data_IF_747568617562
#
_entry.id   IF_747568617562
#
_cell.length_a   1.000
_cell.length_b   1.000
_cell.length_c   1.000
_cell.angle_alpha   90.00
_cell.angle_beta   90.00
_cell.angle_gamma   90.00
#
_symmetry.space_group_name_H-M   'P 1'
#
loop_
_entity.id
_entity.type
_entity.pdbx_description
1 polymer ?
#
# COMPACT_ATOMS: atom_id res chain seq x y z
N UNK A 1 -13.46 8.54 -46.15
CA UNK A 1 -14.18 7.97 -44.69
C UNK A 1 -12.96 6.94 -44.48
N UNK A 2 -12.60 7.29 -43.05
CA UNK A 2 -12.16 5.67 -42.01
C UNK A 2 -11.24 5.20 -42.40
N UNK A 3 -10.32 5.44 -41.71
CA UNK A 3 -8.81 4.27 -41.40
C UNK A 3 -8.86 4.72 -39.55
N UNK A 4 -9.15 4.44 -38.73
CA UNK A 4 -9.25 4.05 -37.19
C UNK A 4 -8.86 3.09 -37.31
N UNK A 5 -8.06 2.13 -37.19
CA UNK A 5 -7.62 0.80 -37.18
C UNK A 5 -5.96 0.79 -36.70
N UNK A 6 -5.46 1.48 -35.88
CA UNK A 6 -3.92 1.25 -35.36
C UNK A 6 -3.85 1.54 -33.78
N UNK A 7 -4.53 1.45 -32.90
CA UNK A 7 -3.99 2.19 -31.57
C UNK A 7 -3.87 0.75 -30.77
N UNK A 8 -4.67 -0.54 -30.99
CA UNK A 8 -4.69 -1.71 -30.03
C UNK A 8 -3.57 -2.44 -29.38
N UNK A 9 -2.39 -2.86 -30.83
CA UNK A 9 -1.23 -3.42 -29.81
C UNK A 9 -0.47 -2.71 -28.88
N UNK A 10 -0.06 -0.92 -28.65
CA UNK A 10 0.25 -0.49 -27.95
C UNK A 10 -0.57 -0.62 -26.74
N UNK A 11 -1.76 -0.17 -26.53
CA UNK A 11 -2.50 -0.25 -25.49
C UNK A 11 -2.89 -1.84 -24.65
N UNK A 12 -2.71 -2.67 -25.61
CA UNK A 12 -2.37 -3.77 -24.77
C UNK A 12 -0.81 -4.45 -24.06
N UNK A 13 -0.08 -3.72 -24.54
CA UNK A 13 1.29 -3.69 -24.09
C UNK A 13 1.44 -2.81 -22.56
N UNK A 14 0.88 -1.27 -22.71
CA UNK A 14 0.96 -0.52 -21.70
C UNK A 14 0.50 -1.30 -20.28
N UNK A 15 -0.89 -1.85 -20.69
CA UNK A 15 -2.03 -2.52 -19.50
C UNK A 15 -1.03 -4.01 -18.75
N UNK A 16 -0.29 -4.64 -19.85
CA UNK A 16 0.31 -5.77 -19.45
C UNK A 16 1.57 -5.12 -18.71
N UNK A 17 2.35 -4.00 -18.86
CA UNK A 17 3.25 -3.24 -18.10
C UNK A 17 2.76 -3.13 -16.76
N UNK A 18 1.22 -2.26 -17.02
CA UNK A 18 1.06 -1.95 -15.64
C UNK A 18 0.44 -3.00 -14.53
N UNK A 19 -0.06 -3.93 -15.09
CA UNK A 19 -0.12 -5.44 -14.28
C UNK A 19 1.11 -5.99 -13.98
N UNK A 20 1.72 -6.14 -14.89
CA UNK A 20 3.13 -6.47 -13.78
C UNK A 20 3.54 -6.18 -12.43
N UNK A 21 3.87 -4.63 -12.65
CA UNK A 21 4.06 -3.73 -11.77
C UNK A 21 3.08 -3.86 -10.90
N UNK A 22 2.02 -3.76 -10.63
CA UNK A 22 1.10 -3.94 -10.06
C UNK A 22 1.11 -5.71 -9.32
N UNK A 23 1.65 -6.40 -9.92
CA UNK A 23 2.17 -7.90 -9.23
C UNK A 23 3.52 -7.59 -8.58
N UNK A 24 4.51 -7.22 -8.72
CA UNK A 24 5.60 -6.72 -8.47
C UNK A 24 5.29 -6.04 -6.78
N UNK A 25 4.13 -5.03 -6.94
CA UNK A 25 4.15 -4.18 -5.87
C UNK A 25 3.93 -5.12 -4.70
N UNK A 26 2.24 -5.98 -5.25
CA UNK A 26 1.70 -7.08 -3.93
C UNK A 26 2.33 -7.96 -3.51
N UNK A 27 3.59 -8.32 -4.40
CA UNK A 27 4.49 -9.34 -3.78
C UNK A 27 5.43 -8.68 -2.82
N UNK A 28 6.17 -7.29 -3.15
CA UNK A 28 6.77 -6.92 -2.04
C UNK A 28 5.59 -6.37 -1.10
N UNK A 29 4.85 -6.23 -0.80
CA UNK A 29 3.52 -5.37 0.17
C UNK A 29 3.33 -6.46 0.99
N UNK A 30 2.89 -7.94 -0.01
CA UNK A 30 2.75 -9.64 1.12
C UNK A 30 4.24 -9.81 1.56
N UNK A 31 5.58 -9.67 1.15
CA UNK A 31 6.69 -9.57 1.74
C UNK A 31 7.10 -8.82 2.96
N UNK A 32 6.40 -7.55 3.18
CA UNK A 32 6.65 -6.67 4.45
C UNK A 32 5.17 -7.54 5.25
N UNK A 33 4.43 -7.98 5.46
CA UNK A 33 3.30 -8.24 6.40
C UNK A 33 3.78 -9.70 6.73
N UNK A 34 4.50 -10.64 5.69
CA UNK A 34 5.46 -11.88 6.12
C UNK A 34 6.44 -11.31 7.24
N UNK A 35 7.16 -10.35 6.87
CA UNK A 35 8.05 -9.93 7.70
C UNK A 35 7.26 -9.80 9.18
N UNK A 36 6.49 -9.08 9.26
CA UNK A 36 5.91 -8.50 10.26
C UNK A 36 5.12 -9.80 10.95
N UNK A 37 4.89 -10.96 10.56
CA UNK A 37 4.44 -12.06 11.06
C UNK A 37 5.34 -13.02 11.73
N UNK A 38 6.70 -12.71 10.92
CA UNK A 38 8.01 -13.06 11.39
C UNK A 38 8.68 -12.80 13.05
N UNK A 39 8.09 -11.38 12.91
CA UNK A 39 8.19 -10.99 14.40
C UNK A 39 7.05 -10.51 15.01
N UNK A 40 6.25 -11.43 15.60
CA UNK A 40 4.67 -11.57 15.81
C UNK A 40 5.24 -11.87 17.71
N UNK A 41 6.68 -11.28 17.78
CA UNK A 41 7.16 -11.86 19.40
C UNK A 41 5.80 -11.23 20.21
N UNK A 42 6.16 -11.35 21.48
CA UNK A 42 4.41 -10.36 21.89
C UNK A 42 5.13 -8.95 22.20
N UNK A 43 4.31 -8.23 21.32
CA UNK A 43 4.43 -6.55 21.21
C UNK A 43 3.86 -6.47 22.79
N UNK A 44 4.12 -5.55 23.32
CA UNK A 44 3.10 -5.23 24.65
C UNK A 44 3.28 -3.62 24.51
N UNK A 45 3.69 -2.71 23.58
CA UNK A 45 3.58 -1.54 24.06
C UNK A 45 2.19 -0.93 22.95
N UNK A 46 1.59 -0.19 23.88
CA UNK A 46 -0.16 -0.26 23.16
C UNK A 46 0.26 1.16 22.04
N UNK A 47 1.06 1.44 22.30
CA UNK A 47 0.94 2.86 20.82
C UNK A 47 1.59 2.14 19.58
N UNK A 48 2.52 1.02 19.77
CA UNK A 48 2.72 0.37 18.66
C UNK A 48 1.48 -0.52 18.02
N UNK A 49 0.85 -1.17 19.05
CA UNK A 49 -0.41 -2.45 18.76
C UNK A 49 -1.21 -1.25 18.31
N UNK A 50 -1.64 -0.09 18.27
CA UNK A 50 -2.41 0.68 18.40
C UNK A 50 -2.53 1.33 16.92
N UNK A 51 -0.93 1.68 16.45
CA UNK A 51 -0.62 2.38 15.18
C UNK A 51 -0.76 1.05 14.40
N UNK A 52 -0.41 -0.59 15.10
CA UNK A 52 -0.83 -1.71 13.57
C UNK A 52 -2.47 -1.75 13.30
N UNK A 53 -3.24 -1.30 14.26
CA UNK A 53 -4.54 -1.58 14.08
C UNK A 53 -5.15 -0.33 13.03
N UNK A 54 -4.37 1.00 13.49
CA UNK A 54 -5.15 1.75 12.27
C UNK A 54 -4.26 1.70 10.86
N UNK A 55 -3.07 1.31 11.30
CA UNK A 55 -2.25 0.90 9.67
C UNK A 55 -3.31 -0.48 9.14
N UNK A 56 -4.07 -1.62 9.80
CA UNK A 56 -4.67 -2.20 9.12
C UNK A 56 -6.36 -1.42 8.75
N UNK A 57 -6.71 -0.48 9.23
CA UNK A 57 -7.66 -0.19 8.92
C UNK A 57 -7.95 0.98 8.15
N UNK A 58 -6.47 2.21 7.52
CA UNK A 58 -6.18 2.16 6.06
C UNK A 58 -5.51 1.82 5.05
N UNK A 59 -5.06 0.51 5.15
CA UNK A 59 -5.11 -0.50 4.42
C UNK A 59 -6.31 -0.72 3.46
N UNK A 60 -7.44 -1.37 4.30
CA UNK A 60 -8.15 -1.49 4.15
C UNK A 60 -9.24 -0.46 3.59
N UNK A 61 -8.96 0.87 3.98
CA UNK A 61 -9.79 1.95 3.44
C UNK A 61 -9.26 2.04 2.11
N UNK A 62 -8.27 2.34 2.46
CA UNK A 62 -6.51 2.85 1.18
C UNK A 62 -7.51 1.34 -0.43
N UNK A 63 -7.24 0.41 0.04
CA UNK A 63 -8.02 -0.81 -1.54
C UNK A 63 -9.04 -0.69 -1.72
N UNK A 64 -10.09 -0.32 -0.66
CA UNK A 64 -11.95 -0.06 -1.27
C UNK A 64 -12.42 1.16 -1.90
N UNK A 65 -11.83 2.19 -1.49
CA UNK A 65 -12.51 3.22 -1.76
C UNK A 65 -12.20 3.67 -3.15
N UNK A 66 -13.27 5.19 -3.38
CA UNK A 66 -13.76 5.19 -4.79
C UNK A 66 -13.01 6.75 -4.86
N UNK A 67 -11.88 7.30 -6.04
CA UNK A 67 -11.20 8.37 -6.37
C UNK A 67 -12.06 9.64 -5.25
N UNK A 68 -13.14 10.11 -5.05
CA UNK A 68 -13.81 10.81 -3.88
C UNK A 68 -13.08 11.20 -2.83
N UNK A 69 -12.28 9.28 -2.29
CA UNK A 69 -12.12 10.06 -0.65
C UNK A 69 -10.39 10.03 -1.06
N UNK A 70 -9.87 10.20 -1.77
CA UNK A 70 -8.35 10.45 -2.04
C UNK A 70 -7.61 11.45 -0.57
N UNK A 71 -8.59 12.33 -1.13
CA UNK A 71 -7.57 12.98 0.10
C UNK A 71 -7.62 13.02 1.55
N UNK A 72 -9.11 11.82 1.80
CA UNK A 72 -9.35 11.61 3.27
C UNK A 72 -8.20 10.79 3.14
N UNK A 73 -7.62 9.89 2.33
CA UNK A 73 -6.52 8.76 2.57
C UNK A 73 -5.70 9.14 2.61
N UNK A 74 -5.35 9.75 1.53
CA UNK A 74 -3.54 10.78 2.03
C UNK A 74 -3.56 11.61 3.22
N UNK A 75 -4.36 12.17 3.73
CA UNK A 75 -4.31 12.81 5.72
C UNK A 75 -4.48 11.32 6.36
N UNK A 76 -4.83 10.32 6.17
CA UNK A 76 -4.59 8.93 6.79
C UNK A 76 -3.25 8.58 7.01
N UNK A 77 -3.09 8.52 5.78
CA UNK A 77 -1.38 8.60 5.57
C UNK A 77 -0.19 9.32 6.23
N UNK A 78 -0.90 10.44 6.07
CA UNK A 78 0.16 11.49 6.55
C UNK A 78 0.41 11.25 7.75
N UNK A 79 -1.07 10.97 8.90
CA UNK A 79 -1.21 10.63 10.18
C UNK A 79 -0.73 9.54 10.57
N UNK A 80 -0.29 8.46 9.92
CA UNK A 80 0.33 7.83 10.15
C UNK A 80 1.91 7.75 10.01
N UNK A 81 2.05 7.25 9.06
CA UNK A 81 3.56 8.17 8.73
C UNK A 81 4.37 9.17 9.99
N UNK A 82 3.57 10.37 10.40
CA UNK A 82 3.77 11.54 11.14
C UNK A 82 3.84 10.56 12.95
N UNK A 83 3.14 9.46 12.73
CA UNK A 83 2.94 8.48 14.19
C UNK A 83 4.25 7.80 14.27
N UNK A 84 4.62 6.66 13.21
CA UNK A 84 5.60 6.35 13.23
C UNK A 84 7.22 6.47 13.70
N UNK A 85 7.24 8.07 12.87
CA UNK A 85 8.39 9.44 13.03
C UNK A 85 8.64 9.59 14.63
N UNK A 86 7.59 9.70 15.40
CA UNK A 86 7.53 9.99 16.76
C UNK A 86 7.72 9.18 17.60
N UNK A 87 7.10 7.53 17.08
CA UNK A 87 7.17 6.97 18.07
C UNK A 87 8.75 6.23 18.84
N UNK A 88 8.95 6.26 20.02
CA UNK A 88 10.32 5.60 20.03
C UNK A 88 10.72 4.85 20.62
N UNK A 89 10.69 3.51 20.08
CA UNK A 89 10.56 2.24 19.58
C UNK A 89 12.10 1.54 20.94
N UNK A 90 11.91 0.82 21.40
CA UNK A 90 12.93 0.34 22.41
C UNK A 90 14.20 -0.67 21.07
N UNK A 91 15.04 -0.03 21.74
CA UNK A 91 16.25 -0.22 20.60
C UNK A 91 16.96 -1.77 20.79
N UNK A 92 16.33 -2.15 22.21
CA UNK A 92 16.67 -3.78 22.20
C UNK A 92 15.59 -4.17 21.97
N UNK A 93 14.89 -4.10 20.88
CA UNK A 93 13.58 -4.71 21.05
C UNK A 93 13.01 -4.73 19.65
N UNK A 94 12.54 -5.74 18.96
CA UNK A 94 11.85 -6.13 17.62
C UNK A 94 10.97 -4.64 17.20
N UNK A 95 10.33 -3.66 17.82
CA UNK A 95 9.49 -2.60 17.83
C UNK A 95 10.15 -1.79 16.66
N UNK A 96 11.39 -1.39 16.50
CA UNK A 96 12.12 -0.48 15.38
C UNK A 96 11.76 -1.06 13.78
N UNK A 97 11.70 -2.58 13.96
CA UNK A 97 11.93 -3.31 12.80
C UNK A 97 10.13 -3.61 12.27
N UNK A 98 9.61 -3.37 13.47
CA UNK A 98 7.54 -3.57 13.08
C UNK A 98 7.51 -2.30 12.71
N UNK A 99 7.89 -1.08 13.62
CA UNK A 99 7.65 0.32 12.93
C UNK A 99 8.65 0.65 11.42
N UNK A 100 9.44 0.04 11.27
CA UNK A 100 10.18 0.03 9.69
C UNK A 100 8.90 -0.91 8.32
N UNK A 101 8.71 -2.00 8.79
CA UNK A 101 7.58 -2.65 7.88
C UNK A 101 6.32 -2.05 7.88
N UNK A 102 5.74 -1.32 8.88
CA UNK A 102 4.33 -0.71 8.42
C UNK A 102 5.02 0.72 7.82
N UNK A 103 5.86 1.25 7.97
CA UNK A 103 6.16 2.21 7.04
C UNK A 103 6.51 1.77 5.81
N UNK A 104 7.02 1.23 5.36
CA UNK A 104 7.26 0.57 4.01
C UNK A 104 6.28 0.25 3.57
N UNK A 105 5.16 -0.47 4.50
CA UNK A 105 4.03 -1.00 3.72
C UNK A 105 2.96 -0.07 3.37
N UNK A 106 2.97 1.04 4.27
CA UNK A 106 2.23 2.16 3.76
C UNK A 106 2.61 3.04 2.51
N UNK A 107 4.05 3.08 2.58
CA UNK A 107 4.73 3.71 1.30
C UNK A 107 4.19 2.86 -0.35
N UNK A 108 4.08 1.92 0.30
CA UNK A 108 3.77 1.27 -1.25
C UNK A 108 2.47 1.31 -1.76
N UNK A 109 0.91 1.66 -0.71
CA UNK A 109 -0.31 1.85 -1.08
C UNK A 109 -0.58 2.41 -2.35
N UNK A 110 -0.40 3.57 -2.17
CA UNK A 110 -0.45 5.16 -3.04
C UNK A 110 -0.47 4.29 -4.38
N UNK A 111 0.31 3.95 -4.53
CA UNK A 111 0.76 3.08 -6.42
C UNK A 111 -0.02 2.33 -6.46
N UNK A 112 0.09 1.20 -5.62
CA UNK A 112 -1.34 -0.01 -5.28
C UNK A 112 -2.30 0.65 -6.16
N UNK A 113 -3.10 1.81 -5.41
CA UNK A 113 -4.30 1.88 -5.53
C UNK A 113 -4.53 2.28 -6.71
N UNK A 114 -3.33 3.26 -7.46
CA UNK A 114 -3.63 3.88 -8.43
C UNK A 114 -3.20 3.04 -9.76
N UNK A 115 -2.66 2.00 -9.73
CA UNK A 115 -2.39 1.04 -10.67
C UNK A 115 -3.72 0.13 -10.80
N UNK A 116 -4.28 -0.35 -9.65
CA UNK A 116 -5.44 -0.95 -9.85
C UNK A 116 -6.44 0.10 -10.45
N UNK A 117 -6.42 1.21 -9.78
CA UNK A 117 -7.68 1.70 -11.12
C UNK A 117 -6.73 2.08 -12.08
N UNK A 118 -5.96 2.00 -12.91
CA UNK A 118 -5.70 2.11 -14.43
C UNK A 118 -6.06 0.48 -15.12
N UNK A 119 -5.38 -0.71 -14.29
CA UNK A 119 -6.39 -1.94 -14.78
C UNK A 119 -7.88 -2.19 -14.96
N UNK A 120 -8.41 -1.54 -13.61
CA UNK A 120 -10.10 -1.70 -13.61
C UNK A 120 -10.81 -0.92 -14.58
N UNK A 121 -10.04 0.48 -14.87
CA UNK A 121 -10.49 1.47 -16.61
C UNK A 121 -10.74 0.23 -18.00
N UNK A 122 -11.16 -0.70 -17.70
CA UNK A 122 -11.70 -1.20 -19.27
C UNK A 122 -13.37 -1.95 -18.89
N UNK A 123 -14.31 -1.43 -19.20
CA UNK A 123 -15.03 -1.97 -19.31
C UNK A 123 -15.22 -2.60 -20.73
N UNK A 124 -15.57 -4.19 -21.17
CA UNK A 124 -15.11 -4.72 -22.49
C UNK A 124 -15.82 -3.75 -23.37
#
# INVERSE_FOLDING_TARGET
MVSNLSTEPRANADIRETAFRLLCLNHTFTSYISALGAHREKLTTPETLALLDDAVCYVDDALHHSPADEQRVQQALTRLQTRIQHLEPRADSKEPLVLQQIGLLLALLPEICRLQQQVAVRPE
#
